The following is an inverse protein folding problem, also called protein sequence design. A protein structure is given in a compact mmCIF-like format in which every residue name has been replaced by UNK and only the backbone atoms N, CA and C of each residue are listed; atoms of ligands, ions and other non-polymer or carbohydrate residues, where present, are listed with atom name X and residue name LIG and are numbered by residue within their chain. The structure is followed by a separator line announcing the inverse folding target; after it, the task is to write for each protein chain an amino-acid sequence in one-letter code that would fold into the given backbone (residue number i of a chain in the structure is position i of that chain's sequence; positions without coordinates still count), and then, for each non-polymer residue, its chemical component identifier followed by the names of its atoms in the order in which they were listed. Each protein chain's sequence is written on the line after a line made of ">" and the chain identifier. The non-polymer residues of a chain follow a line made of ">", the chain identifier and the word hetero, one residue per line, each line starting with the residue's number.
data_IF_308311567790
#
_entry.id   IF_308311567790
#
_cell.length_a   1.000
_cell.length_b   1.000
_cell.length_c   1.000
_cell.angle_alpha   90.00
_cell.angle_beta   90.00
_cell.angle_gamma   90.00
#
_symmetry.space_group_name_H-M   'P 1'
#
loop_
_entity.id
_entity.type
_entity.pdbx_description
1 polymer ?
#
# COMPACT_ATOMS: atom_id res chain seq x y z
N UNK A 1 0.59 9.03 -13.30
CA UNK A 1 0.72 7.58 -12.53
C UNK A 1 1.80 7.08 -12.81
N UNK A 2 2.74 7.05 -14.49
CA UNK A 2 4.28 6.39 -14.79
C UNK A 2 5.24 7.25 -13.81
N UNK A 3 5.25 8.47 -13.96
CA UNK A 3 6.27 9.28 -13.00
C UNK A 3 6.37 9.01 -11.90
N UNK A 4 5.23 8.52 -11.06
CA UNK A 4 5.13 8.64 -9.31
C UNK A 4 5.56 7.33 -9.32
N UNK A 5 4.79 5.96 -10.17
CA UNK A 5 5.67 4.79 -10.67
C UNK A 5 7.41 4.48 -10.27
N UNK A 6 7.93 5.37 -11.70
CA UNK A 6 9.24 5.67 -11.68
C UNK A 6 9.88 5.95 -10.80
N UNK A 7 9.54 7.03 -9.81
CA UNK A 7 10.37 7.29 -8.87
C UNK A 7 10.24 6.69 -7.80
N UNK A 8 9.18 5.58 -7.75
CA UNK A 8 9.47 4.91 -6.20
C UNK A 8 10.48 3.85 -7.01
N UNK A 9 10.49 3.26 -8.00
CA UNK A 9 11.18 2.29 -8.46
C UNK A 9 12.76 3.08 -8.11
N UNK A 10 12.98 3.23 -8.49
CA UNK A 10 14.12 4.53 -7.99
C UNK A 10 14.41 4.44 -6.69
N UNK A 11 13.62 5.13 -6.23
CA UNK A 11 13.93 4.94 -4.84
C UNK A 11 14.01 3.68 -3.94
N UNK A 12 13.33 2.60 -4.64
CA UNK A 12 13.62 1.11 -4.18
C UNK A 12 14.98 0.58 -4.67
N UNK A 13 15.32 0.92 -5.77
CA UNK A 13 16.55 0.55 -6.04
C UNK A 13 17.48 0.79 -5.24
N UNK A 14 17.49 2.31 -5.22
CA UNK A 14 18.99 3.27 -4.12
C UNK A 14 18.84 2.84 -2.76
N UNK A 15 17.64 1.93 -2.31
CA UNK A 15 17.75 1.17 -1.31
C UNK A 15 18.48 -0.44 -1.28
N UNK A 16 18.35 -0.91 -2.47
CA UNK A 16 18.65 -1.97 -2.47
C UNK A 16 20.83 -1.99 -2.58
N UNK A 17 20.71 -3.47 -1.44
CA UNK A 17 22.69 -3.53 -1.11
C UNK A 17 22.77 -4.96 -2.04
N UNK A 18 23.89 -5.40 -1.63
CA UNK A 18 24.54 -6.66 -2.57
C UNK A 18 23.77 -7.85 -1.84
N UNK A 19 23.35 -7.57 -0.42
CA UNK A 19 22.90 -8.41 0.03
C UNK A 19 21.05 -8.85 0.15
N UNK A 20 20.92 -7.55 -0.27
CA UNK A 20 19.17 -7.64 -0.68
C UNK A 20 18.89 -8.88 -1.51
N UNK A 21 17.67 -9.27 -1.34
CA UNK A 21 17.06 -10.50 -2.30
C UNK A 21 16.12 -10.57 -2.80
N UNK A 22 15.51 -11.07 -3.55
CA UNK A 22 14.41 -10.77 -4.53
C UNK A 22 13.18 -10.89 -3.47
N UNK A 23 13.07 -11.45 -2.77
CA UNK A 23 12.10 -10.62 -1.64
C UNK A 23 12.02 -9.43 -1.16
N UNK A 24 13.13 -9.03 -0.52
CA UNK A 24 13.03 -7.12 -0.41
C UNK A 24 12.50 -6.78 -1.44
N UNK A 25 12.51 -7.03 -2.94
CA UNK A 25 12.14 -6.25 -3.75
C UNK A 25 10.66 -6.29 -3.87
N UNK A 26 10.02 -7.54 -4.13
CA UNK A 26 8.80 -8.04 -4.18
C UNK A 26 7.99 -7.20 -2.99
N UNK A 27 8.48 -7.39 -1.85
CA UNK A 27 7.93 -6.73 -0.24
C UNK A 27 7.93 -5.32 -0.27
N UNK A 28 8.57 -4.61 -1.02
CA UNK A 28 8.71 -2.99 -1.31
C UNK A 28 7.70 -3.18 -2.20
N UNK A 29 8.06 -3.66 -3.19
CA UNK A 29 6.52 -3.30 -4.66
C UNK A 29 5.35 -3.62 -4.18
N UNK A 30 4.89 -4.56 -3.06
CA UNK A 30 4.03 -4.85 -2.61
C UNK A 30 3.39 -4.01 -1.84
N UNK A 31 4.41 -3.44 -0.94
CA UNK A 31 4.02 -2.35 0.16
C UNK A 31 3.26 -0.93 -0.76
N UNK A 32 3.69 -0.46 -1.85
CA UNK A 32 3.69 0.16 -3.06
C UNK A 32 2.33 0.55 -3.44
N UNK A 33 1.77 -0.99 -4.13
CA UNK A 33 0.60 -1.63 -4.13
C UNK A 33 -0.66 -1.05 -3.27
N UNK A 34 -0.04 -1.83 -2.19
CA UNK A 34 -0.89 -1.50 -1.18
C UNK A 34 -1.57 0.14 -0.75
N UNK A 35 -0.21 1.02 -0.63
CA UNK A 35 -0.06 2.58 -0.51
C UNK A 35 -1.62 3.18 -1.91
N UNK A 36 -1.12 2.92 -2.91
CA UNK A 36 -1.78 3.19 -4.33
C UNK A 36 -2.88 3.00 -3.91
N UNK A 37 -3.24 1.49 -3.54
CA UNK A 37 -4.67 1.27 -3.69
C UNK A 37 -5.61 2.33 -1.95
N UNK A 38 -4.74 2.17 -1.34
CA UNK A 38 -5.18 3.15 0.15
C UNK A 38 -5.57 4.99 -0.83
N UNK A 39 -4.13 5.44 -1.20
CA UNK A 39 -4.23 6.94 -2.09
C UNK A 39 -5.83 7.07 -2.79
N UNK A 40 -5.97 5.79 -3.53
CA UNK A 40 -7.34 5.49 -4.23
C UNK A 40 -8.81 5.78 -3.42
N UNK A 41 -8.76 4.74 -2.64
CA UNK A 41 -9.55 4.79 -1.42
C UNK A 41 -10.10 6.39 -0.71
N UNK A 42 -8.86 6.76 -0.08
CA UNK A 42 -8.83 7.47 0.16
C UNK A 42 -10.17 9.15 -0.81
N UNK A 43 -9.52 9.11 -1.42
CA UNK A 43 -9.69 9.89 -2.76
C UNK A 43 -11.19 10.26 -3.00
N UNK A 44 -11.78 8.26 -3.05
CA UNK A 44 -13.27 8.09 -3.20
C UNK A 44 -13.54 7.92 -2.12
N UNK A 45 -13.64 9.07 -0.99
CA UNK A 45 -14.28 8.65 0.16
C UNK A 45 -14.47 7.72 0.98
N UNK A 46 -13.86 6.67 0.76
CA UNK A 46 -13.89 5.26 0.95
C UNK A 46 -13.04 4.85 2.04
N UNK A 47 -12.96 5.98 3.27
CA UNK A 47 -12.55 6.38 4.60
C UNK A 47 -13.43 5.90 5.54
N UNK A 48 -13.52 4.87 6.70
CA UNK A 48 -14.83 4.77 7.85
C UNK A 48 -13.94 5.05 8.70
N UNK A 49 -15.22 5.62 9.66
CA UNK A 49 -14.91 6.27 11.11
C UNK A 49 -14.98 4.83 11.76
N UNK A 50 -14.32 5.79 13.31
CA UNK A 50 -13.78 4.65 14.37
C UNK A 50 -15.51 3.33 14.42
N UNK A 51 -16.26 4.61 14.23
CA UNK A 51 -18.17 3.80 14.29
C UNK A 51 -18.55 3.02 13.07
N UNK A 52 -17.45 3.37 12.47
CA UNK A 52 -17.95 2.63 10.95
C UNK A 52 -17.71 1.33 10.65
N UNK A 53 -16.21 1.26 11.24
CA UNK A 53 -15.49 -0.15 11.28
C UNK A 53 -15.96 -0.74 12.64
N UNK A 54 -16.41 -0.50 13.49
CA UNK A 54 -16.78 -1.41 14.34
C UNK A 54 -18.77 -1.67 14.31
N UNK A 55 -19.43 -1.37 13.55
CA UNK A 55 -20.58 -1.68 13.26
C UNK A 55 -20.14 -2.45 11.85
N UNK A 56 -19.62 -2.55 10.96
CA UNK A 56 -19.22 -3.20 10.22
C UNK A 56 -18.65 -4.69 10.11
N UNK A 57 -17.09 -4.31 11.24
CA UNK A 57 -16.82 -5.52 12.06
C UNK A 57 -17.82 -6.75 12.59
N UNK A 58 -18.77 -6.04 13.93
CA UNK A 58 -20.01 -6.71 14.12
C UNK A 58 -20.93 -7.19 12.99
N UNK A 59 -21.26 -7.20 11.86
CA UNK A 59 -21.37 -7.77 10.70
C UNK A 59 -20.63 -8.87 10.17
N UNK A 60 -19.67 -8.86 10.16
CA UNK A 60 -18.66 -9.79 9.97
C UNK A 60 -18.63 -11.12 10.42
N UNK A 61 -18.99 -10.85 11.50
CA UNK A 61 -18.27 -11.94 12.76
C UNK A 61 -20.37 -12.70 13.07
N UNK A 62 -20.93 -12.48 12.05
CA UNK A 62 -22.40 -13.24 12.31
C UNK A 62 -22.12 -14.85 10.97
#
# INVERSE_FOLDING_TARGET
>A
METKLKEHLIQIAGRLTPESTLEDVYEQLSLLADIEISEQQEQKGQILTQSEVEKQSKEWVK
#
